data_IF_229072619234
#
_entry.id   IF_229072619234
#
_cell.length_a   1.000
_cell.length_b   1.000
_cell.length_c   1.000
_cell.angle_alpha   90.00
_cell.angle_beta   90.00
_cell.angle_gamma   90.00
#
_symmetry.space_group_name_H-M   'P 1'
#
loop_
_entity.id
_entity.type
_entity.pdbx_description
1 polymer ?
#
# COMPACT_ATOMS: atom_id res chain seq x y z
N UNK A 1 31.32 6.52 15.53
CA UNK A 1 29.49 6.40 15.72
C UNK A 1 29.04 5.05 15.49
N UNK A 2 28.42 4.71 16.02
CA UNK A 2 27.91 3.34 16.24
C UNK A 2 26.31 3.40 15.40
N UNK A 3 26.49 2.52 14.39
CA UNK A 3 25.72 1.99 13.47
C UNK A 3 24.66 0.73 14.67
N UNK A 4 23.65 1.22 15.00
CA UNK A 4 22.30 0.58 15.42
C UNK A 4 21.76 0.09 14.27
N UNK A 5 21.76 -1.23 13.83
CA UNK A 5 21.13 -2.51 13.48
C UNK A 5 19.84 -2.10 13.83
N UNK A 6 18.92 -1.62 12.97
CA UNK A 6 17.29 -1.69 13.80
C UNK A 6 17.16 -2.93 13.06
N UNK A 7 17.30 -4.08 13.83
CA UNK A 7 16.80 -5.08 13.41
C UNK A 7 15.10 -5.13 13.72
N UNK A 8 14.69 -4.84 12.83
CA UNK A 8 13.31 -4.98 13.08
C UNK A 8 12.65 -5.96 13.12
N UNK A 9 12.53 -6.34 14.78
CA UNK A 9 11.93 -7.67 14.96
C UNK A 9 10.56 -7.73 14.31
N UNK A 10 10.26 -8.73 13.32
CA UNK A 10 9.07 -9.23 13.30
C UNK A 10 8.21 -9.49 14.48
N UNK A 11 7.73 -8.22 14.66
CA UNK A 11 6.54 -8.54 15.65
C UNK A 11 5.16 -8.48 15.09
N UNK A 12 4.78 -10.49 15.43
CA UNK A 12 3.56 -11.23 15.03
C UNK A 12 2.87 -9.95 14.56
N UNK A 13 2.34 -9.60 13.34
CA UNK A 13 0.41 -8.96 12.94
C UNK A 13 0.08 -10.17 13.62
N UNK A 14 -0.55 -10.36 14.23
CA UNK A 14 -1.52 -11.45 14.90
C UNK A 14 -2.96 -10.55 14.39
N UNK A 15 -3.84 -11.75 13.84
CA UNK A 15 -4.71 -11.63 13.48
C UNK A 15 -5.96 -11.91 14.82
N UNK A 16 -6.51 -11.12 15.49
CA UNK A 16 -7.18 -11.12 16.54
C UNK A 16 -8.70 -11.48 15.88
N UNK A 17 -9.50 -12.72 16.63
CA UNK A 17 -10.73 -12.80 16.36
C UNK A 17 -11.26 -12.12 16.78
N UNK A 18 -12.54 -11.24 16.33
CA UNK A 18 -13.14 -9.98 16.61
C UNK A 18 -14.59 -10.35 16.64
N UNK A 19 -15.90 -10.34 17.47
CA UNK A 19 -16.82 -10.73 17.12
C UNK A 19 -17.73 -11.18 15.81
N UNK A 20 -18.64 -12.09 15.87
CA UNK A 20 -18.74 -12.07 14.31
C UNK A 20 -18.75 -11.06 13.23
N UNK A 21 -17.82 -11.29 11.82
CA UNK A 21 -17.89 -10.55 11.03
C UNK A 21 -16.74 -9.79 11.19
N UNK A 22 -16.26 -9.71 11.77
CA UNK A 22 -14.88 -8.79 12.21
C UNK A 22 -13.38 -9.24 12.12
N UNK A 23 -12.62 -8.92 11.42
CA UNK A 23 -11.28 -9.36 11.06
C UNK A 23 -10.25 -8.00 11.78
N UNK A 24 -9.69 -7.96 13.06
CA UNK A 24 -8.82 -7.45 13.42
C UNK A 24 -7.23 -7.75 13.11
N UNK A 25 -6.74 -6.30 12.03
CA UNK A 25 -5.29 -6.40 12.21
C UNK A 25 -4.52 -5.82 13.28
N UNK A 26 -4.09 -6.64 14.04
CA UNK A 26 -3.25 -6.34 14.96
C UNK A 26 -1.85 -6.02 14.78
N UNK A 27 -1.76 -4.60 14.86
CA UNK A 27 -0.82 -3.77 15.02
C UNK A 27 0.22 -3.51 16.22
N UNK A 28 1.52 -3.28 16.57
CA UNK A 28 2.76 -2.66 17.58
C UNK A 28 1.66 -1.67 17.87
N UNK A 29 1.80 -0.97 19.14
CA UNK A 29 1.13 -0.02 20.01
C UNK A 29 2.30 1.07 19.03
N UNK A 30 1.23 2.19 18.88
CA UNK A 30 1.52 3.06 17.70
C UNK A 30 1.48 2.90 16.44
N UNK A 31 1.10 2.02 15.65
CA UNK A 31 0.68 1.99 14.77
C UNK A 31 -0.39 1.90 14.11
N UNK A 32 -1.43 2.87 13.24
CA UNK A 32 -2.72 2.77 12.84
C UNK A 32 -2.30 2.14 11.18
N UNK A 33 -3.79 1.14 11.46
CA UNK A 33 -4.06 0.31 9.91
C UNK A 33 -5.03 1.56 9.08
N UNK A 34 -4.88 1.74 8.01
CA UNK A 34 -6.16 2.07 6.97
C UNK A 34 -6.86 0.94 5.79
N UNK A 35 -7.68 0.56 5.92
CA UNK A 35 -8.13 -0.74 4.78
C UNK A 35 -8.84 0.21 3.60
N UNK A 36 -8.49 0.16 2.45
CA UNK A 36 -8.60 1.38 1.06
C UNK A 36 -9.71 0.52 0.54
N UNK A 37 -9.04 -0.90 0.06
CA UNK A 37 -9.52 -1.42 -0.99
C UNK A 37 -9.89 -3.02 -0.43
N UNK A 38 -10.86 -3.69 -0.84
CA UNK A 38 -11.50 -5.41 -0.89
C UNK A 38 -11.88 -5.70 -2.17
N UNK A 39 -11.62 -7.15 -2.35
CA UNK A 39 -12.24 -7.62 -3.68
C UNK A 39 -13.60 -8.51 -3.35
N UNK A 40 -14.03 -8.55 -3.89
CA UNK A 40 -15.53 -10.18 -3.75
C UNK A 40 -15.28 -11.39 -3.14
N UNK A 41 -13.63 -11.60 -2.79
CA UNK A 41 -13.37 -13.24 -1.92
C UNK A 41 -12.97 -12.51 -0.91
N UNK A 42 -12.57 -11.33 -1.02
CA UNK A 42 -12.66 -10.58 0.69
C UNK A 42 -10.81 -10.27 0.94
N UNK A 43 -9.91 -10.18 -0.35
CA UNK A 43 -8.77 -10.03 -0.17
C UNK A 43 -8.94 -8.10 -0.08
N UNK A 44 -7.88 -7.81 1.26
CA UNK A 44 -8.23 -6.31 1.63
C UNK A 44 -6.56 -5.96 1.55
N UNK A 45 -6.79 -4.35 0.95
CA UNK A 45 -5.34 -3.66 0.85
C UNK A 45 -5.75 -2.74 1.44
N UNK A 46 -4.59 -1.88 1.95
CA UNK A 46 -4.19 -0.80 2.59
C UNK A 46 -2.76 -0.22 2.69
N UNK A 47 -2.66 0.51 3.52
CA UNK A 47 -1.35 0.38 4.27
C UNK A 47 -1.55 0.82 5.95
N UNK A 48 0.10 0.70 6.77
CA UNK A 48 -0.14 0.48 8.01
C UNK A 48 1.17 1.43 8.51
N UNK A 49 1.36 2.40 9.63
CA UNK A 49 2.49 2.96 9.77
C UNK A 49 2.04 4.17 10.87
N UNK A 50 3.88 4.53 11.15
CA UNK A 50 3.55 5.73 12.34
C UNK A 50 4.07 7.08 11.39
N UNK A 51 4.11 8.01 11.73
CA UNK A 51 3.88 9.65 11.46
C UNK A 51 4.99 9.54 9.93
N UNK A 52 6.01 8.59 10.30
CA UNK A 52 7.56 8.59 9.64
C UNK A 52 8.03 7.77 8.64
N UNK A 53 6.69 6.28 8.49
CA UNK A 53 7.58 5.25 7.73
C UNK A 53 6.03 4.06 7.72
N UNK A 54 5.11 3.76 6.63
CA UNK A 54 3.82 3.90 6.36
C UNK A 54 4.54 2.43 5.47
N UNK A 55 3.69 1.19 5.18
CA UNK A 55 3.81 0.41 4.60
C UNK A 55 2.88 -0.04 3.86
N UNK A 56 2.51 -0.46 2.96
CA UNK A 56 1.17 -1.11 2.41
C UNK A 56 0.88 -2.30 2.43
N UNK A 57 0.38 -3.02 2.72
CA UNK A 57 -0.43 -4.32 2.74
C UNK A 57 -1.73 -5.13 1.92
N UNK A 58 -1.63 -6.75 1.87
CA UNK A 58 -2.49 -7.05 1.39
C UNK A 58 -3.18 -8.57 2.41
N UNK A 59 -3.98 -8.27 2.63
CA UNK A 59 -4.55 -9.02 4.16
C UNK A 59 -5.56 -10.24 3.09
N UNK A 60 -4.86 -11.90 2.55
CA UNK A 60 -6.14 -12.22 1.77
C UNK A 60 -7.19 -12.98 2.70
N UNK A 61 -7.89 -13.15 1.81
CA UNK A 61 -8.98 -13.72 2.40
C UNK A 61 -9.01 -15.54 3.41
N UNK A 62 -7.70 -15.55 3.22
CA UNK A 62 -7.26 -16.97 3.96
C UNK A 62 -6.65 -16.35 5.44
N UNK A 63 -6.86 -14.75 5.64
CA UNK A 63 -5.66 -14.15 6.86
C UNK A 63 -4.53 -13.99 6.55
N UNK A 64 -3.71 -14.16 6.05
CA UNK A 64 -2.75 -14.01 5.43
C UNK A 64 -2.07 -12.88 5.12
N UNK A 65 -1.30 -12.04 5.86
CA UNK A 65 -0.47 -11.06 5.19
C UNK A 65 0.72 -10.64 4.88
N UNK A 66 0.65 -10.42 3.85
CA UNK A 66 1.75 -9.69 2.50
C UNK A 66 2.32 -8.20 2.65
N UNK A 67 3.05 -7.93 2.73
CA UNK A 67 3.69 -6.38 2.69
C UNK A 67 3.79 -5.93 1.66
N UNK A 68 3.42 -4.67 1.40
CA UNK A 68 3.42 -4.50 -0.11
C UNK A 68 4.58 -2.84 0.12
N UNK A 69 5.88 -3.30 -0.32
CA UNK A 69 7.02 -2.90 -0.21
C UNK A 69 7.87 -2.42 -1.74
N UNK A 70 7.67 -1.41 -1.99
CA UNK A 70 7.87 -1.24 -3.20
C UNK A 70 9.12 -0.73 -3.19
N UNK A 71 10.18 -1.19 -3.76
CA UNK A 71 11.74 -1.22 -3.86
C UNK A 71 12.36 0.44 -3.88
N UNK A 72 12.69 1.13 -2.95
CA UNK A 72 13.48 2.10 -2.98
C UNK A 72 12.37 3.12 -2.36
N UNK A 73 10.97 2.63 -2.32
CA UNK A 73 10.23 4.08 -1.37
C UNK A 73 10.59 3.64 0.29
N UNK A 74 10.29 4.82 0.45
CA UNK A 74 10.54 5.24 2.24
C UNK A 74 8.77 5.35 2.85
N UNK A 75 7.91 5.24 1.99
CA UNK A 75 6.22 5.01 2.23
C UNK A 75 5.62 4.36 1.19
N UNK A 76 4.67 3.57 1.37
CA UNK A 76 4.30 3.03 0.42
C UNK A 76 2.54 2.87 1.25
N UNK A 77 1.69 3.14 -0.10
CA UNK A 77 0.39 2.72 0.53
C UNK A 77 -0.77 2.34 -0.35
N UNK A 78 -1.45 1.26 -0.10
CA UNK A 78 -2.31 0.53 -1.04
C UNK A 78 -3.62 1.24 -1.09
N UNK A 79 -4.20 1.62 -2.28
CA UNK A 79 -5.14 2.34 -2.03
C UNK A 79 -6.69 1.73 -2.45
N UNK A 80 -6.20 0.60 -3.72
CA UNK A 80 -7.24 -0.17 -4.55
C UNK A 80 -6.62 -1.46 -4.58
N UNK A 81 -7.72 -2.48 -4.61
CA UNK A 81 -7.83 -3.61 -5.53
C UNK A 81 -8.71 -3.87 -6.39
N UNK A 82 -8.49 -5.12 -7.59
CA UNK A 82 -9.80 -5.23 -7.83
C UNK A 82 -9.59 -7.01 -8.46
N UNK A 83 -10.94 -7.74 -8.40
CA UNK A 83 -11.16 -9.12 -8.53
C UNK A 83 -9.78 -10.13 -8.97
N UNK A 84 -9.42 -9.53 -10.12
CA UNK A 84 -8.07 -9.87 -11.24
C UNK A 84 -6.59 -10.02 -9.68
N UNK A 85 -6.72 -9.30 -8.60
CA UNK A 85 -5.97 -8.79 -7.54
C UNK A 85 -4.83 -8.10 -8.08
N UNK A 86 -5.27 -7.40 -9.21
CA UNK A 86 -4.26 -5.94 -9.44
C UNK A 86 -4.51 -5.11 -7.83
N UNK A 87 -3.60 -4.33 -7.91
CA UNK A 87 -2.97 -3.52 -6.77
C UNK A 87 -3.04 -2.70 -7.63
N UNK A 88 -3.15 -0.68 -7.00
CA UNK A 88 -2.80 0.25 -7.50
C UNK A 88 -2.65 1.23 -6.26
N UNK A 89 -1.62 2.16 -6.13
CA UNK A 89 -1.90 2.99 -4.38
C UNK A 89 -0.57 3.92 -5.48
N UNK A 90 -0.14 4.39 -4.54
CA UNK A 90 1.12 5.25 -4.03
C UNK A 90 2.37 5.01 -3.03
N UNK A 91 3.54 5.37 -4.18
CA UNK A 91 4.94 5.41 -3.11
C UNK A 91 5.14 6.68 -2.80
N UNK A 92 5.93 7.05 -2.05
CA UNK A 92 7.05 8.20 -1.29
C UNK A 92 8.48 7.46 -2.04
N UNK A 93 9.26 8.25 -3.14
CA UNK A 93 10.46 8.11 -3.90
C UNK A 93 11.08 8.94 -2.63
N UNK A 94 12.91 8.28 -2.42
CA UNK A 94 13.89 8.81 -2.01
C UNK A 94 14.30 10.47 -2.66
N UNK A 95 13.15 10.95 -3.30
CA UNK A 95 13.14 12.43 -3.39
C UNK A 95 11.56 12.96 -2.77
N UNK A 96 11.18 12.08 -2.03
CA UNK A 96 9.77 13.19 -1.21
C UNK A 96 9.09 13.43 -2.53
N UNK A 97 8.60 12.52 -3.34
CA UNK A 97 7.56 12.59 -4.42
C UNK A 97 6.91 11.24 -4.31
N UNK A 98 5.46 11.71 -4.32
CA UNK A 98 4.92 10.51 -4.29
C UNK A 98 4.51 10.15 -5.66
N UNK A 99 4.43 8.69 -6.12
CA UNK A 99 4.49 8.10 -7.36
C UNK A 99 3.17 7.15 -7.41
N UNK A 100 2.29 7.17 -8.28
CA UNK A 100 1.39 5.60 -8.49
C UNK A 100 2.44 4.65 -8.69
N UNK A 101 1.72 3.59 -8.29
CA UNK A 101 2.20 2.17 -8.99
C UNK A 101 0.96 1.21 -9.45
N UNK A 102 1.13 0.05 -9.90
CA UNK A 102 0.49 -0.78 -10.11
C UNK A 102 0.92 -2.34 -10.04
N UNK A 103 0.78 -3.06 -9.76
CA UNK A 103 1.33 -4.45 -9.04
C UNK A 103 0.10 -5.97 -9.32
N UNK A 104 0.48 -6.72 -10.90
CA UNK A 104 -0.41 -7.92 -10.61
C UNK A 104 -0.07 -9.25 -9.47
N UNK A 105 -0.45 -9.71 -9.20
CA UNK A 105 -0.30 -10.79 -8.42
C UNK A 105 1.17 -11.90 -8.31
N UNK A 106 1.49 -11.85 -9.82
CA UNK A 106 2.89 -12.51 -10.04
C UNK A 106 3.64 -11.41 -10.96
N UNK A 107 3.50 -9.85 -11.02
CA UNK A 107 4.23 -9.62 -11.73
C UNK A 107 4.82 -7.82 -10.63
N UNK A 108 5.93 -7.65 -11.30
CA UNK A 108 6.90 -6.70 -10.42
C UNK A 108 5.79 -5.20 -10.55
N UNK A 109 6.09 -4.52 -9.55
CA UNK A 109 5.44 -3.42 -9.47
C UNK A 109 6.14 -2.33 -10.69
N UNK A 110 4.79 -1.66 -10.76
CA UNK A 110 5.40 -0.83 -11.94
C UNK A 110 4.88 0.54 -11.70
N UNK A 111 5.77 1.61 -11.86
CA UNK A 111 5.58 3.24 -11.46
C UNK A 111 4.84 3.42 -12.68
N UNK A 112 3.49 4.47 -12.18
CA UNK A 112 2.97 4.73 -13.17
C UNK A 112 3.31 6.32 -13.21
N UNK A 113 4.26 6.13 -13.88
CA UNK A 113 4.83 7.65 -14.96
C UNK A 113 4.41 8.46 -15.80
N UNK A 114 4.25 10.10 -15.63
CA UNK A 114 3.73 10.93 -16.56
C UNK A 114 4.70 12.29 -16.60
N UNK A 115 5.02 12.25 -18.12
CA UNK A 115 6.33 13.26 -17.94
C UNK A 115 5.57 14.76 -17.40
N UNK A 116 4.56 14.87 -17.17
CA UNK A 116 3.77 16.14 -17.54
C UNK A 116 3.42 16.10 -15.40
N UNK A 117 3.56 15.26 -14.61
CA UNK A 117 3.14 14.91 -13.08
C UNK A 117 4.71 15.09 -12.41
N UNK A 118 4.71 15.83 -11.51
CA UNK A 118 5.91 15.86 -10.19
C UNK A 118 5.57 15.22 -9.43
N UNK A 119 4.13 14.73 -9.14
CA UNK A 119 3.40 13.40 -8.30
C UNK A 119 2.53 13.00 -8.63
N UNK A 120 2.33 12.01 -8.48
CA UNK A 120 0.95 10.93 -8.61
C UNK A 120 0.61 9.88 -7.84
N UNK A 121 -1.23 9.63 -7.63
CA UNK A 121 -1.59 8.58 -6.88
C UNK A 121 -2.48 7.48 -8.17
N UNK A 122 -2.25 6.48 -7.88
CA UNK A 122 -3.57 5.86 -8.19
C UNK A 122 -4.50 5.22 -7.05
N UNK A 123 -5.65 6.25 -7.08
CA UNK A 123 -6.80 5.99 -6.22
C UNK A 123 -7.94 4.79 -6.29
N UNK A 124 -7.86 4.63 -7.57
CA UNK A 124 -8.82 3.15 -8.04
C UNK A 124 -8.76 2.65 -9.27
N UNK A 125 -9.16 1.42 -9.17
CA UNK A 125 -8.92 0.43 -10.29
C UNK A 125 -10.18 -0.37 -10.10
N UNK A 126 -10.91 -0.86 -11.85
CA UNK A 126 -11.80 -1.59 -11.91
C UNK A 126 -11.53 -3.24 -12.27
N UNK A 127 -12.28 -4.03 -12.74
CA UNK A 127 -11.77 -5.68 -13.00
C UNK A 127 -11.53 -5.25 -14.96
N UNK A 128 -11.87 -4.28 -15.41
CA UNK A 128 -11.33 -4.03 -16.60
C UNK A 128 -9.62 -3.47 -16.86
N UNK A 129 -9.14 -3.05 -15.72
CA UNK A 129 -8.15 -2.50 -15.59
C UNK A 129 -8.07 -1.01 -16.06
N UNK A 130 -9.38 -0.16 -15.55
CA UNK A 130 -9.33 1.02 -15.58
C UNK A 130 -8.89 1.41 -14.40
N UNK A 131 -7.61 2.21 -14.53
CA UNK A 131 -6.96 3.44 -13.44
C UNK A 131 -7.28 4.47 -13.26
N UNK A 132 -7.95 5.15 -11.89
CA UNK A 132 -8.44 6.48 -11.83
C UNK A 132 -7.08 7.06 -10.79
N UNK A 133 -6.71 8.12 -10.60
CA UNK A 133 -5.83 8.68 -10.30
C UNK A 133 -6.28 10.72 -9.97
N UNK A 134 -4.81 11.21 -9.17
CA UNK A 134 -4.38 12.46 -9.37
C UNK A 134 -3.24 12.58 -9.64
N UNK A 135 -2.78 13.70 -10.08
CA UNK A 135 -1.70 14.23 -10.91
C UNK A 135 -1.54 15.79 -10.20
N UNK A 136 -0.28 16.29 -10.14
CA UNK A 136 0.36 17.12 -9.92
C UNK A 136 1.16 17.55 -10.89
N UNK A 137 0.97 18.90 -11.94
CA UNK A 137 1.56 19.14 -12.80
C UNK A 137 2.64 20.21 -12.25
N UNK A 138 3.90 19.99 -13.34
CA UNK A 138 4.98 20.34 -13.02
C UNK A 138 4.50 22.66 -13.04
N UNK A 139 3.32 22.64 -13.90
CA UNK A 139 3.23 24.03 -14.74
C UNK A 139 2.84 24.68 -13.29
N UNK A 140 4.36 25.72 -12.55
CA UNK A 140 3.56 27.13 -12.36
C UNK A 140 2.27 27.87 -13.10
N UNK A 141 0.99 27.75 -12.95
CA UNK A 141 0.20 28.67 -13.15
C UNK A 141 -0.17 29.83 -11.92
#
# INVERSE_FOLDING_TARGET
>A
MKYALALLAMTTVSIGAAAQGLTLIDLPPNFFASASGITAEGDVVGGFGAYSGGQGFLLDNTNQLTLIDVPGAIFTDAHAINNRGHIVGMFEDSSYKFRGFTRTPEGPFRTIDSPACVSSAANGINDAGVIVGWCIDDSSE
#
